data_IF_780972825450
#
_entry.id   IF_780972825450
#
_cell.length_a   1.000
_cell.length_b   1.000
_cell.length_c   1.000
_cell.angle_alpha   90.00
_cell.angle_beta   90.00
_cell.angle_gamma   90.00
#
_symmetry.space_group_name_H-M   'P 1'
#
loop_
_entity.id
_entity.type
_entity.pdbx_description
1 polymer ?
#
# COMPACT_ATOMS: atom_id res chain seq x y z
N UNK A 1 -7.22 27.95 2.70
CA UNK A 1 -6.47 27.65 3.01
C UNK A 1 -5.35 27.36 1.69
N UNK A 2 -4.06 27.45 1.74
CA UNK A 2 -3.16 28.12 1.08
C UNK A 2 -2.04 26.25 0.85
N UNK A 3 -3.32 25.15 1.13
CA UNK A 3 -2.49 24.18 1.84
C UNK A 3 -1.26 23.38 0.62
N UNK A 4 -1.84 23.52 -0.86
CA UNK A 4 -1.12 22.92 -1.96
C UNK A 4 -0.99 23.64 -2.72
N UNK A 5 -0.08 25.31 -2.37
CA UNK A 5 0.81 26.05 -2.91
C UNK A 5 1.74 25.37 -4.39
N UNK A 6 2.14 24.50 -4.27
CA UNK A 6 2.74 23.86 -5.12
C UNK A 6 2.48 23.76 -6.31
N UNK A 7 2.27 24.46 -7.50
CA UNK A 7 0.40 24.38 -8.41
C UNK A 7 1.06 24.09 -9.60
N UNK A 8 2.80 24.23 -9.70
CA UNK A 8 3.43 24.00 -11.06
C UNK A 8 4.96 23.20 -10.87
N UNK A 9 4.60 22.19 -10.03
CA UNK A 9 5.51 21.37 -10.48
C UNK A 9 5.16 19.86 -10.75
N UNK A 10 4.69 19.08 -12.48
CA UNK A 10 4.70 18.26 -13.15
C UNK A 10 5.47 16.94 -12.16
N UNK A 11 4.72 16.27 -11.14
CA UNK A 11 5.22 15.19 -10.88
C UNK A 11 6.62 13.81 -11.40
N UNK A 12 6.09 14.35 -12.66
CA UNK A 12 6.18 13.07 -14.13
C UNK A 12 6.52 13.95 -15.56
N UNK A 13 6.55 14.96 -15.67
CA UNK A 13 6.62 15.63 -16.51
C UNK A 13 7.30 14.96 -17.54
N UNK A 14 8.44 14.67 -16.89
CA UNK A 14 10.18 13.52 -17.31
C UNK A 14 10.12 11.95 -17.98
N UNK A 15 8.80 11.70 -17.40
CA UNK A 15 8.15 10.32 -17.38
C UNK A 15 7.28 9.50 -18.63
N UNK A 16 6.06 10.78 -18.40
CA UNK A 16 5.15 10.77 -19.10
C UNK A 16 5.33 11.74 -20.55
N UNK A 17 5.60 11.48 -21.56
CA UNK A 17 5.61 12.13 -22.48
C UNK A 17 4.38 13.25 -22.80
N UNK A 18 4.58 13.96 -23.93
CA UNK A 18 4.09 15.29 -24.04
C UNK A 18 2.47 15.18 -24.36
N UNK A 19 1.63 14.86 -23.32
CA UNK A 19 0.51 14.78 -23.21
C UNK A 19 -0.25 16.26 -22.08
N UNK A 20 -1.04 16.90 -23.00
CA UNK A 20 -1.33 18.05 -21.75
C UNK A 20 -1.95 17.82 -21.00
N UNK A 21 -2.21 18.91 -20.15
CA UNK A 21 -2.74 19.12 -18.43
C UNK A 21 -4.48 18.95 -18.37
N UNK A 22 -4.28 17.60 -19.43
CA UNK A 22 -5.97 16.59 -19.23
C UNK A 22 -5.03 15.29 -18.13
N UNK A 23 -6.40 15.27 -17.07
CA UNK A 23 -5.81 14.33 -16.13
C UNK A 23 -6.70 13.18 -16.71
N UNK A 24 -6.00 11.84 -17.47
CA UNK A 24 -6.44 10.38 -17.70
C UNK A 24 -6.66 9.44 -16.79
N UNK A 25 -7.45 8.50 -16.76
CA UNK A 25 -7.39 7.44 -16.06
C UNK A 25 -5.69 6.70 -16.16
N UNK A 26 -5.82 6.72 -17.25
CA UNK A 26 -3.90 6.43 -17.78
C UNK A 26 -2.90 6.56 -16.93
N UNK A 27 -2.86 7.85 -16.98
CA UNK A 27 -2.00 8.81 -16.49
C UNK A 27 -1.91 8.79 -14.93
N UNK A 28 -3.20 8.71 -13.79
CA UNK A 28 -3.06 7.87 -12.73
C UNK A 28 -2.18 6.99 -12.37
N UNK A 29 -2.90 6.01 -13.32
CA UNK A 29 -2.34 4.25 -13.19
C UNK A 29 -0.91 4.49 -13.33
N UNK A 30 -0.61 5.19 -14.62
CA UNK A 30 1.06 4.99 -14.95
C UNK A 30 1.77 6.09 -13.84
N UNK A 31 1.27 7.02 -13.00
CA UNK A 31 1.85 7.84 -11.97
C UNK A 31 1.62 6.90 -10.89
N UNK A 32 1.06 5.76 -10.45
CA UNK A 32 0.85 5.16 -9.43
C UNK A 32 2.04 4.12 -9.59
N UNK A 33 1.61 3.10 -10.81
CA UNK A 33 2.79 1.63 -11.02
C UNK A 33 4.46 2.34 -11.00
N UNK A 34 4.53 3.65 -11.44
CA UNK A 34 5.48 4.30 -11.90
C UNK A 34 6.20 4.36 -10.08
N UNK A 35 5.52 5.18 -8.75
CA UNK A 35 6.10 5.71 -7.71
C UNK A 35 6.23 3.73 -6.90
N UNK A 36 4.90 3.49 -7.39
CA UNK A 36 4.89 1.70 -6.53
C UNK A 36 6.60 0.51 -7.12
N UNK A 37 6.82 0.88 -8.28
CA UNK A 37 8.00 -0.11 -9.10
C UNK A 37 9.18 0.56 -8.39
N UNK A 38 9.17 1.74 -8.89
CA UNK A 38 10.71 2.23 -8.25
C UNK A 38 10.98 2.34 -6.58
N UNK A 39 9.66 2.51 -5.72
CA UNK A 39 9.81 2.79 -4.23
C UNK A 39 9.55 1.11 -3.32
N UNK A 40 9.60 0.12 -4.38
CA UNK A 40 9.12 -1.18 -3.92
C UNK A 40 8.37 -1.37 -2.73
N UNK A 41 7.00 -0.67 -2.78
CA UNK A 41 6.40 -0.58 -1.74
C UNK A 41 5.34 -1.72 -1.92
N UNK A 42 4.88 -2.51 -0.45
CA UNK A 42 4.03 -3.50 -0.45
C UNK A 42 2.04 -2.92 -1.54
N UNK A 43 1.47 -3.70 -1.52
CA UNK A 43 0.43 -4.00 -2.56
C UNK A 43 -0.69 -2.97 -1.47
N UNK A 44 -0.34 -3.34 0.27
CA UNK A 44 -1.68 -2.89 0.56
C UNK A 44 -1.03 -1.84 1.45
N UNK A 45 0.09 -1.06 0.90
CA UNK A 45 0.13 0.38 0.83
C UNK A 45 -0.80 1.31 0.15
N UNK A 46 -1.02 0.97 -1.16
CA UNK A 46 -1.92 1.39 -2.08
C UNK A 46 -3.40 1.65 -2.07
N UNK A 47 -3.66 0.41 -1.19
CA UNK A 47 -5.32 0.24 -0.30
C UNK A 47 -4.81 1.33 1.10
N UNK A 48 -4.07 1.49 1.52
CA UNK A 48 -4.07 2.76 2.75
C UNK A 48 -3.62 4.01 2.23
N UNK A 49 -3.17 4.26 1.34
CA UNK A 49 -2.93 5.29 0.69
C UNK A 49 -4.19 5.99 0.34
N UNK A 50 -5.13 4.93 -0.43
CA UNK A 50 -6.60 5.83 -0.67
C UNK A 50 -7.20 5.76 0.28
N UNK A 51 -7.15 5.10 1.44
CA UNK A 51 -7.91 5.34 2.88
C UNK A 51 -7.44 6.61 3.79
N UNK A 52 -5.99 6.87 3.26
CA UNK A 52 -5.84 8.43 3.73
C UNK A 52 -6.17 9.49 3.03
N UNK A 53 -6.50 9.29 1.62
CA UNK A 53 -6.66 10.31 1.33
C UNK A 53 -8.58 10.92 1.57
N UNK A 54 -9.06 9.70 1.51
CA UNK A 54 -10.75 9.32 2.21
C UNK A 54 -11.08 9.94 3.61
N UNK A 55 -9.65 9.60 4.29
CA UNK A 55 -9.50 10.46 5.51
C UNK A 55 -9.42 12.07 5.45
N UNK A 56 -8.38 12.80 4.74
CA UNK A 56 -8.51 14.00 4.31
C UNK A 56 -9.51 14.57 3.73
N UNK A 57 -10.27 13.64 2.78
CA UNK A 57 -11.51 14.18 2.44
C UNK A 57 -12.39 14.69 3.55
N UNK A 58 -12.88 13.72 4.31
CA UNK A 58 -13.34 13.71 5.34
C UNK A 58 -13.46 14.79 6.39
N UNK A 59 -11.84 14.89 6.65
CA UNK A 59 -11.30 15.71 7.93
C UNK A 59 -11.71 17.35 7.86
N UNK A 60 -11.13 17.56 6.10
CA UNK A 60 -10.75 18.74 5.97
C UNK A 60 -12.20 19.50 4.73
N UNK A 61 -12.42 18.80 4.32
CA UNK A 61 -13.17 18.85 2.98
C UNK A 61 -12.82 18.90 1.86
N UNK A 62 -11.08 18.68 1.63
CA UNK A 62 -10.32 18.90 0.31
C UNK A 62 -10.87 17.90 -0.76
N UNK A 63 -11.23 17.92 -1.37
CA UNK A 63 -11.74 17.39 -2.52
C UNK A 63 -10.25 16.75 -3.49
N UNK A 64 -9.70 15.63 -4.34
CA UNK A 64 -9.37 15.83 -5.47
C UNK A 64 -9.91 16.71 -6.45
N UNK A 65 -9.08 17.38 -7.18
CA UNK A 65 -8.89 18.11 -8.01
C UNK A 65 -7.79 17.85 -9.61
N UNK A 66 -8.35 18.67 -10.16
CA UNK A 66 -7.16 18.10 -11.40
C UNK A 66 -5.46 18.79 -11.40
N UNK A 67 -5.94 20.10 -10.55
CA UNK A 67 -4.18 20.54 -10.12
C UNK A 67 -3.58 19.38 -9.07
N UNK A 68 -4.49 19.29 -7.97
CA UNK A 68 -4.00 19.14 -6.77
C UNK A 68 -3.71 17.31 -6.11
N UNK A 69 -3.96 16.53 -7.23
CA UNK A 69 -4.45 15.59 -6.97
C UNK A 69 -3.12 14.68 -7.30
N UNK A 70 -1.88 14.96 -7.42
CA UNK A 70 -0.63 14.45 -7.83
C UNK A 70 -0.07 14.84 -6.23
N UNK A 71 0.34 15.54 -5.57
CA UNK A 71 0.90 15.91 -5.02
C UNK A 71 0.05 15.19 -3.15
N UNK A 72 -1.34 15.06 -3.77
CA UNK A 72 -1.67 14.32 -2.38
C UNK A 72 -1.49 13.16 -2.77
N UNK A 73 -1.88 12.22 -3.49
CA UNK A 73 -1.67 10.73 -3.56
C UNK A 73 -0.03 10.76 -3.41
N UNK A 74 0.99 11.57 -3.67
CA UNK A 74 2.33 11.14 -3.27
C UNK A 74 2.69 11.26 -1.79
N UNK A 75 1.64 12.36 -1.68
CA UNK A 75 2.11 12.78 0.27
C UNK A 75 0.90 11.28 0.84
N UNK A 76 0.30 10.62 0.63
CA UNK A 76 -0.46 9.81 1.11
C UNK A 76 0.29 8.24 1.02
N UNK A 77 1.16 8.21 -0.17
CA UNK A 77 1.30 6.90 -0.50
C UNK A 77 3.04 7.02 0.29
N UNK A 78 3.48 7.88 0.62
CA UNK A 78 4.75 8.36 1.62
C UNK A 78 4.56 8.16 2.93
N UNK A 79 3.29 8.42 3.46
CA UNK A 79 2.68 8.38 4.66
C UNK A 79 2.52 7.08 4.95
N UNK A 80 1.95 6.29 3.81
CA UNK A 80 1.42 5.19 4.18
C UNK A 80 2.54 3.66 4.03
N UNK A 81 3.63 3.65 3.24
CA UNK A 81 4.42 3.02 3.18
C UNK A 81 5.27 3.48 4.24
N UNK A 82 5.85 3.93 5.29
CA UNK A 82 6.37 4.69 6.44
C UNK A 82 6.11 4.38 7.45
N UNK A 83 4.53 3.70 7.80
CA UNK A 83 3.84 3.72 8.82
C UNK A 83 3.74 2.25 8.98
N UNK A 84 3.15 1.30 7.46
CA UNK A 84 2.63 0.09 7.20
C UNK A 84 3.51 -0.82 6.56
N UNK A 85 4.76 -0.52 5.96
CA UNK A 85 5.65 -1.39 5.03
C UNK A 85 7.38 -1.26 6.12
N UNK A 86 7.66 -2.63 6.18
CA UNK A 86 8.70 -3.06 7.08
C UNK A 86 10.03 -2.49 6.81
N UNK A 87 10.22 -2.22 5.18
CA UNK A 87 10.78 -1.50 4.88
C UNK A 87 10.64 0.32 4.40
N UNK A 88 10.86 1.06 4.88
CA UNK A 88 10.89 2.32 4.31
C UNK A 88 11.44 3.21 3.68
N UNK A 89 11.29 3.81 2.92
CA UNK A 89 12.57 4.88 2.08
C UNK A 89 12.20 6.21 3.01
N UNK A 90 13.86 6.77 2.98
CA UNK A 90 13.70 8.59 3.65
C UNK A 90 13.52 9.23 2.26
N UNK A 91 13.12 10.23 3.25
CA UNK A 91 12.65 11.35 2.59
C UNK A 91 13.57 11.98 1.38
N UNK A 92 14.50 11.49 1.35
CA UNK A 92 15.93 11.70 0.40
C UNK A 92 15.99 10.85 -0.66
N UNK A 93 15.47 9.78 -0.55
CA UNK A 93 15.60 9.04 -1.58
C UNK A 93 14.40 8.79 -2.75
N UNK A 94 12.81 9.79 -1.91
CA UNK A 94 11.81 10.11 -2.22
C UNK A 94 12.14 11.52 -3.80
N UNK A 95 13.18 12.18 -2.91
CA UNK A 95 13.50 13.32 -3.72
C UNK A 95 14.30 13.23 -5.16
N UNK A 96 14.91 11.66 -4.73
CA UNK A 96 15.70 10.80 -6.39
C UNK A 96 14.75 10.12 -7.23
N UNK A 97 13.98 9.83 -6.66
CA UNK A 97 12.51 8.70 -6.94
C UNK A 97 12.02 10.32 -8.00
N UNK A 98 11.40 11.35 -7.35
CA UNK A 98 10.76 12.31 -7.54
C UNK A 98 10.97 13.54 -8.08
N UNK A 99 12.50 13.74 -9.02
CA UNK A 99 13.10 14.45 -9.59
C UNK A 99 12.32 16.11 -9.45
N UNK A 100 11.24 16.34 -9.63
CA UNK A 100 10.54 17.72 -9.59
C UNK A 100 10.60 18.12 -8.25
N UNK A 101 10.32 17.59 -7.07
CA UNK A 101 10.24 17.90 -5.39
C UNK A 101 11.90 17.35 -5.04
N UNK A 102 12.46 18.45 -4.26
CA UNK A 102 13.46 18.53 -2.98
C UNK A 102 12.78 17.88 -2.03
N UNK A 103 14.02 17.43 -1.43
CA UNK A 103 14.08 16.99 0.29
C UNK A 103 12.99 18.38 0.86
N UNK A 104 13.16 18.79 0.79
CA UNK A 104 12.51 20.05 1.83
C UNK A 104 10.84 20.07 1.30
N UNK A 105 10.92 20.22 -0.30
CA UNK A 105 9.31 19.85 -0.41
C UNK A 105 8.66 18.39 -0.15
N UNK A 106 9.70 17.49 -0.21
CA UNK A 106 9.16 16.17 0.43
C UNK A 106 8.60 16.44 1.68
N UNK A 107 9.53 16.96 2.55
CA UNK A 107 8.84 17.12 3.88
C UNK A 107 8.14 17.70 4.35
N UNK A 108 7.90 18.79 3.72
CA UNK A 108 6.79 19.48 3.77
C UNK A 108 5.57 19.23 3.16
N UNK A 109 5.51 18.36 2.16
CA UNK A 109 4.53 17.12 1.87
C UNK A 109 3.45 16.40 3.15
N UNK A 110 4.88 15.63 3.45
CA UNK A 110 4.45 14.67 4.28
C UNK A 110 4.07 15.15 6.08
N UNK A 111 4.67 16.50 6.15
CA UNK A 111 4.15 17.63 7.45
C UNK A 111 3.24 17.65 7.54
N UNK A 112 2.79 18.31 6.30
CA UNK A 112 1.21 18.82 5.94
C UNK A 112 -0.10 17.41 5.87
N UNK A 113 0.52 16.74 5.11
CA UNK A 113 -0.46 15.42 5.01
C UNK A 113 -0.86 15.19 6.42
N UNK A 114 0.15 14.94 7.06
CA UNK A 114 0.20 14.00 8.77
C UNK A 114 -0.90 14.96 9.30
N UNK A 115 -0.54 16.70 8.85
CA UNK A 115 -1.36 16.98 9.65
C UNK A 115 -3.14 17.51 9.61
N UNK A 116 -3.30 17.16 8.06
CA UNK A 116 -4.48 16.91 7.59
C UNK A 116 -5.17 16.00 7.98
N UNK A 117 -4.48 14.69 8.26
CA UNK A 117 -5.06 13.42 8.95
C UNK A 117 -4.97 13.61 10.58
N UNK A 118 -4.77 14.62 10.85
CA UNK A 118 -4.58 15.19 12.38
C UNK A 118 -3.36 13.63 13.18
N UNK A 119 -2.68 13.47 12.61
CA UNK A 119 -1.48 12.05 12.94
C UNK A 119 -2.77 11.33 13.48
N UNK A 120 -3.50 11.31 12.85
CA UNK A 120 -4.26 9.76 12.59
C UNK A 120 -3.45 8.94 11.24
N UNK A 121 -3.31 8.07 11.82
CA UNK A 121 -2.33 6.77 10.76
C UNK A 121 -3.15 5.32 11.33
N UNK A 122 -4.08 5.75 12.40
CA UNK A 122 -4.22 3.77 12.71
C UNK A 122 -5.26 3.62 11.79
N UNK A 123 -5.15 2.14 11.40
CA UNK A 123 -6.28 1.55 10.57
C UNK A 123 -6.62 0.45 11.24
N UNK A 124 -7.92 -0.24 11.63
CA UNK A 124 -8.55 -1.23 11.95
C UNK A 124 -8.18 -2.49 10.95
N UNK A 125 -8.21 -3.64 11.07
CA UNK A 125 -7.72 -4.21 10.35
C UNK A 125 -9.54 -4.54 9.99
N UNK A 126 -10.23 -4.83 10.42
CA UNK A 126 -12.15 -4.77 9.83
C UNK A 126 -12.23 -3.55 8.81
N UNK A 127 -11.53 -1.93 8.82
CA UNK A 127 -11.63 -1.07 8.12
C UNK A 127 -10.94 -1.21 6.62
N UNK A 128 -9.83 -1.80 6.85
CA UNK A 128 -9.10 -2.29 5.67
C UNK A 128 -9.62 -3.13 5.18
N UNK A 129 -10.02 -4.13 5.45
CA UNK A 129 -10.99 -5.36 4.61
C UNK A 129 -12.22 -4.92 3.95
N UNK A 130 -13.03 -3.71 4.89
CA UNK A 130 -14.32 -2.97 3.84
C UNK A 130 -13.81 -2.48 2.44
N UNK A 131 -12.60 -1.59 2.63
CA UNK A 131 -12.20 -0.74 1.11
C UNK A 131 -11.24 -1.96 0.36
N UNK A 132 -10.09 -3.17 1.04
CA UNK A 132 -9.72 -4.37 -0.18
C UNK A 132 -11.25 -5.38 -0.64
N UNK A 133 -12.27 -5.53 0.29
CA UNK A 133 -13.23 -5.52 -0.68
C UNK A 133 -14.03 -5.11 -1.56
N UNK A 134 -14.16 -3.78 -0.95
CA UNK A 134 -14.70 -2.71 -2.40
C UNK A 134 -14.45 -2.23 -3.24
N UNK A 135 -12.93 -2.41 -3.27
CA UNK A 135 -12.01 -2.30 -4.37
C UNK A 135 -12.31 -3.32 -5.33
N UNK A 136 -11.83 -4.82 -4.75
CA UNK A 136 -12.14 -6.14 -5.67
C UNK A 136 -13.16 -5.69 -6.29
N UNK A 137 -14.26 -5.59 -5.73
CA UNK A 137 -15.71 -6.02 -6.02
C UNK A 137 -16.04 -4.21 -7.64
N UNK A 138 -15.05 -3.87 -7.34
CA UNK A 138 -15.62 -2.52 -8.38
C UNK A 138 -14.49 -3.28 -9.49
N UNK A 139 -13.26 -3.92 -9.03
CA UNK A 139 -12.47 -3.98 -10.30
C UNK A 139 -13.18 -5.38 -10.84
N UNK A 140 -13.97 -6.10 -9.98
CA UNK A 140 -14.61 -6.59 -10.44
C UNK A 140 -15.88 -6.73 -11.86
N UNK A 141 -16.32 -5.66 -11.12
CA UNK A 141 -17.65 -4.88 -12.38
C UNK A 141 -16.84 -4.81 -13.53
N UNK A 142 -15.64 -3.93 -13.45
CA UNK A 142 -15.17 -3.25 -14.05
C UNK A 142 -14.15 -4.43 -15.36
N UNK A 143 -14.49 -5.34 -15.37
CA UNK A 143 -14.07 -6.78 -15.86
C UNK A 143 -12.18 -6.89 -15.92
N UNK A 144 -11.88 -5.96 -14.86
CA UNK A 144 -10.28 -5.87 -14.92
C UNK A 144 -10.06 -6.73 -13.84
N UNK A 145 -10.79 -7.84 -14.16
CA UNK A 145 -10.19 -8.91 -12.90
C UNK A 145 -9.14 -9.14 -12.88
N UNK A 146 -8.36 -9.32 -11.64
CA UNK A 146 -7.50 -9.74 -11.04
C UNK A 146 -7.37 -11.12 -10.87
N UNK A 147 -7.07 -11.92 -11.99
CA UNK A 147 -7.28 -13.33 -12.32
C UNK A 147 -6.32 -13.84 -11.39
N UNK A 148 -7.46 -14.77 -10.55
CA UNK A 148 -6.65 -15.25 -8.87
C UNK A 148 -6.15 -16.82 -10.09
N UNK A 149 -4.79 -16.78 -10.51
CA UNK A 149 -4.49 -17.86 -11.28
C UNK A 149 -4.77 -19.20 -10.33
N UNK A 150 -5.52 -20.25 -10.96
CA UNK A 150 -5.75 -21.14 -10.41
C UNK A 150 -4.86 -21.92 -9.94
N UNK A 151 -4.54 -22.31 -8.84
CA UNK A 151 -3.10 -23.17 -8.30
C UNK A 151 -2.61 -24.19 -9.33
N UNK A 152 -1.80 -23.93 -9.73
CA UNK A 152 -0.88 -25.09 -10.85
C UNK A 152 -0.95 -26.73 -9.76
N UNK A 153 -1.13 -27.30 -10.88
CA UNK A 153 -1.77 -28.82 -10.12
C UNK A 153 -0.10 -29.37 -9.32
N UNK A 154 1.31 -28.69 -9.54
CA UNK A 154 2.21 -28.63 -8.77
C UNK A 154 2.61 -27.97 -7.60
N UNK A 155 2.02 -26.73 -8.05
CA UNK A 155 1.73 -25.84 -6.38
C UNK A 155 0.71 -26.54 -5.55
N UNK A 156 -0.11 -27.22 -5.82
CA UNK A 156 -1.54 -27.91 -5.50
C UNK A 156 -0.85 -29.17 -4.43
N UNK A 157 -0.08 -29.91 -5.07
CA UNK A 157 0.78 -31.17 -4.75
C UNK A 157 1.54 -31.03 -4.15
N UNK A 158 2.54 -29.86 -4.09
CA UNK A 158 3.73 -29.51 -2.71
C UNK A 158 3.25 -29.06 -1.65
N UNK A 159 1.87 -28.23 -2.04
CA UNK A 159 1.34 -27.61 -0.80
C UNK A 159 0.76 -29.18 0.24
N UNK A 160 0.11 -30.27 -0.72
CA UNK A 160 -0.51 -30.94 0.02
C UNK A 160 0.70 -31.94 1.21
N UNK A 161 1.77 -32.24 0.07
CA UNK A 161 2.64 -32.90 1.20
C UNK A 161 3.74 -31.98 2.13
N UNK A 162 3.60 -30.89 1.71
CA UNK A 162 4.08 -29.50 2.72
C UNK A 162 2.76 -29.83 4.08
N UNK A 163 1.57 -29.76 4.18
CA UNK A 163 1.17 -29.59 4.88
C UNK A 163 0.78 -31.29 5.77
N UNK A 164 0.98 -32.30 5.06
CA UNK A 164 0.99 -34.14 5.71
C UNK A 164 2.72 -33.50 5.99
N UNK A 165 3.68 -33.33 5.63
CA UNK A 165 4.63 -33.66 6.88
C UNK A 165 4.88 -33.01 8.19
N UNK A 166 3.89 -31.68 8.24
CA UNK A 166 3.81 -31.19 9.44
C UNK A 166 2.79 -31.71 9.82
N UNK A 167 1.79 -32.09 9.60
CA UNK A 167 0.73 -33.08 10.47
C UNK A 167 1.70 -34.34 11.11
N UNK A 168 2.47 -34.67 10.49
CA UNK A 168 3.58 -35.69 11.50
C UNK A 168 4.10 -35.52 12.13
N UNK A 169 5.02 -34.29 11.94
CA UNK A 169 5.83 -33.67 12.89
C UNK A 169 4.80 -33.39 13.98
N UNK A 170 3.95 -32.72 13.84
CA UNK A 170 2.83 -32.31 15.10
C UNK A 170 2.31 -33.38 15.64
N UNK A 171 2.31 -34.75 15.19
CA UNK A 171 1.68 -36.34 15.54
C UNK A 171 2.75 -36.75 16.71
N UNK A 172 3.91 -36.50 15.99
CA UNK A 172 5.04 -37.44 16.36
C UNK A 172 5.66 -36.39 17.94
N UNK A 173 5.66 -34.84 17.54
CA UNK A 173 5.60 -34.56 18.65
C UNK A 173 4.84 -34.57 19.80
N UNK A 174 3.43 -34.42 19.78
CA UNK A 174 2.52 -35.21 20.52
C UNK A 174 3.02 -36.24 21.32
N UNK A 175 3.35 -37.53 20.80
CA UNK A 175 3.41 -39.04 20.93
C UNK A 175 4.73 -38.61 22.01
N UNK A 176 6.17 -38.13 22.01
CA UNK A 176 7.06 -37.72 22.78
C UNK A 176 6.99 -37.13 23.94
N UNK A 177 5.33 -35.76 23.98
CA UNK A 177 5.46 -35.77 25.21
C UNK A 177 4.19 -36.96 26.23
N UNK A 178 3.33 -37.87 25.73
CA UNK A 178 2.67 -38.56 26.64
C UNK A 178 3.57 -39.31 26.82
N UNK A 179 4.64 -39.80 26.34
CA UNK A 179 6.05 -41.18 26.96
C UNK A 179 6.55 -40.54 28.32
N UNK A 180 6.78 -39.10 28.34
CA UNK A 180 7.85 -39.02 29.32
C UNK A 180 6.92 -38.64 30.89
N UNK A 181 6.03 -39.38 31.29
CA UNK A 181 5.43 -38.74 32.20
C UNK A 181 4.35 -40.22 33.26
N UNK A 182 5.38 -41.08 33.09
CA UNK A 182 5.03 -42.20 33.87
C UNK A 182 6.84 -42.68 35.04
N UNK A 183 6.59 -42.35 35.76
CA UNK A 183 7.81 -43.28 36.67
C UNK A 183 8.84 -42.18 37.64
N UNK A 184 7.87 -41.75 38.63
CA UNK A 184 9.03 -41.37 39.71
C UNK A 184 8.28 -40.58 41.06
N UNK A 185 7.82 -41.84 41.66
CA UNK A 185 7.37 -41.88 43.20
C UNK A 185 7.97 -42.67 43.78
N UNK A 186 8.90 -42.30 44.66
CA UNK A 186 9.58 -43.03 45.81
C UNK A 186 9.08 -42.13 47.47
#
# INVERSE_FOLDING_TARGET
PIIFMFVDKPLFEQLVGDHGDEVSEDRIFQTIKSIYSIAEFSAECLVISLLYIERVRSLTGFHLRNRNWQPILLAAMIVAQKVWDDKSLLNVDFSTICSAYTVRDINNLEKQFLEMIQYNVYISASLYASYYFELRTLCEKAERTFTLKPLSEQQRINLENRSEAKTEDMKKARKCQSAGGVGMNK
#
